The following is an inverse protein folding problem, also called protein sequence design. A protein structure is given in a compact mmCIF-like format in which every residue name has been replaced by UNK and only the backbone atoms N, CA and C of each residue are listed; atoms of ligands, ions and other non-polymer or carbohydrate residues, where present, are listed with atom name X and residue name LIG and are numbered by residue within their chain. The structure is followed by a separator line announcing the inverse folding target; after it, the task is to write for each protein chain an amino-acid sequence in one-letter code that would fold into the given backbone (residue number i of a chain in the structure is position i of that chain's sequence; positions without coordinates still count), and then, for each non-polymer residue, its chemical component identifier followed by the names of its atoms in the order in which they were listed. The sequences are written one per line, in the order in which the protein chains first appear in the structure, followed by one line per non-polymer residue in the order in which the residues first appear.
data_IF_986508907176
#
_entry.id   IF_986508907176
#
_cell.length_a   1.000
_cell.length_b   1.000
_cell.length_c   1.000
_cell.angle_alpha   90.00
_cell.angle_beta   90.00
_cell.angle_gamma   90.00
#
_symmetry.space_group_name_H-M   'P 1'
#
loop_
_entity.id
_entity.type
_entity.pdbx_description
1 polymer ?
#
# COMPACT_ATOMS: atom_id res chain seq x y z
N UNK A 1 -11.74 9.55 6.79
CA UNK A 1 -10.86 8.60 5.84
C UNK A 1 -9.53 9.07 5.26
N UNK A 2 -9.62 10.37 4.82
CA UNK A 2 -8.49 10.69 4.01
C UNK A 2 -7.22 11.26 5.25
N UNK A 3 -7.65 11.85 6.40
CA UNK A 3 -6.97 11.95 7.74
C UNK A 3 -6.32 10.75 8.32
N UNK A 4 -6.91 9.40 7.93
CA UNK A 4 -6.65 8.06 8.43
C UNK A 4 -5.38 7.65 7.32
N UNK A 5 -5.51 8.10 6.21
CA UNK A 5 -4.56 7.13 4.79
C UNK A 5 -3.21 8.25 5.19
N UNK A 6 -3.40 9.95 5.50
CA UNK A 6 -2.40 11.02 5.47
C UNK A 6 -1.68 10.18 7.05
N UNK A 7 -2.42 9.74 7.93
CA UNK A 7 -1.10 9.38 9.32
C UNK A 7 -0.58 8.06 8.90
N UNK A 8 -1.41 6.94 7.84
CA UNK A 8 -0.99 6.03 7.42
C UNK A 8 0.68 6.37 6.88
N UNK A 9 0.57 7.05 5.85
CA UNK A 9 1.25 7.56 4.68
C UNK A 9 2.29 8.83 5.67
N UNK A 10 2.18 9.20 6.36
CA UNK A 10 3.48 10.25 7.19
C UNK A 10 4.70 9.06 7.65
N UNK A 11 6.11 10.27 7.18
CA UNK A 11 6.27 11.50 6.86
C UNK A 11 6.13 10.98 5.44
N UNK A 12 5.57 10.09 4.85
CA UNK A 12 6.40 10.14 2.77
C UNK A 12 4.97 9.92 2.36
N UNK A 13 4.52 11.01 3.09
CA UNK A 13 3.16 11.31 1.84
C UNK A 13 2.77 11.49 0.26
N UNK A 14 3.97 11.99 -0.19
CA UNK A 14 4.63 12.49 -1.40
C UNK A 14 5.25 11.17 -1.58
N UNK A 15 5.54 10.04 -1.12
CA UNK A 15 6.04 9.04 -1.55
C UNK A 15 5.69 7.44 -0.63
N UNK A 16 4.42 7.43 -1.10
CA UNK A 16 3.38 6.10 0.28
C UNK A 16 4.40 4.60 -0.08
N UNK A 17 5.34 4.53 -1.26
CA UNK A 17 5.72 3.48 -1.78
C UNK A 17 7.20 3.18 -0.55
N UNK A 18 8.07 4.18 0.24
CA UNK A 18 8.76 4.75 0.95
C UNK A 18 8.26 4.09 2.39
N UNK A 19 7.03 4.19 2.92
CA UNK A 19 6.93 3.83 4.43
C UNK A 19 6.79 2.61 4.22
N UNK A 20 7.66 1.89 5.48
CA UNK A 20 7.79 0.42 5.56
C UNK A 20 6.46 -0.33 6.01
N UNK A 21 5.75 0.43 6.69
CA UNK A 21 4.30 -0.21 6.50
C UNK A 21 3.48 -0.42 5.44
N UNK A 22 3.43 0.14 4.44
CA UNK A 22 3.18 0.28 3.53
C UNK A 22 3.62 -0.93 2.64
N UNK A 23 4.47 -0.87 2.64
CA UNK A 23 5.49 -2.10 1.64
C UNK A 23 5.56 -3.10 2.73
N UNK A 24 5.19 -3.18 4.13
CA UNK A 24 4.84 -4.87 3.87
C UNK A 24 3.31 -5.11 3.86
N UNK A 25 2.81 -3.75 4.22
CA UNK A 25 0.75 -4.55 3.72
C UNK A 25 1.14 -5.09 2.64
N UNK A 26 1.49 -4.01 1.28
CA UNK A 26 1.52 -4.86 0.15
C UNK A 26 2.27 -6.12 -0.23
N UNK A 27 3.17 -6.47 1.06
CA UNK A 27 4.31 -8.42 0.75
C UNK A 27 2.85 -8.88 1.18
N UNK A 28 1.86 -8.43 2.46
CA UNK A 28 1.26 -9.38 3.29
C UNK A 28 0.05 -9.76 2.20
N UNK A 29 -0.88 -9.09 1.04
CA UNK A 29 -1.36 -9.21 0.28
C UNK A 29 -0.99 -10.03 -1.10
N UNK A 30 0.52 -10.81 -1.03
CA UNK A 30 1.24 -11.30 -1.76
C UNK A 30 0.95 -10.97 -3.11
N UNK A 31 1.65 -9.70 -3.51
CA UNK A 31 1.78 -8.59 -4.47
C UNK A 31 3.06 -9.85 -5.34
N UNK A 32 2.53 -10.15 -6.57
CA UNK A 32 3.21 -10.55 -7.69
C UNK A 32 4.19 -10.06 -8.32
N UNK A 33 5.33 -9.76 -9.05
CA UNK A 33 5.91 -9.12 -9.94
C UNK A 33 5.63 -9.89 -11.42
N UNK A 34 5.78 -8.90 -12.18
CA UNK A 34 5.40 -9.27 -13.41
C UNK A 34 5.94 -11.03 -14.53
N UNK A 35 6.63 -11.37 -13.59
CA UNK A 35 7.08 -12.84 -13.43
C UNK A 35 6.45 -13.98 -12.66
N UNK A 36 5.49 -13.45 -11.83
CA UNK A 36 4.67 -14.15 -10.95
C UNK A 36 5.58 -14.43 -9.91
N UNK A 37 6.56 -13.96 -8.95
CA UNK A 37 7.25 -14.72 -8.17
C UNK A 37 6.84 -12.99 -7.54
N UNK A 38 6.64 -13.48 -5.83
CA UNK A 38 6.46 -12.53 -4.82
C UNK A 38 7.44 -11.55 -4.21
N UNK A 39 7.08 -10.28 -4.45
CA UNK A 39 7.59 -9.11 -4.16
C UNK A 39 7.68 -8.77 -3.26
N UNK A 40 9.23 -8.40 -2.86
CA UNK A 40 9.43 -8.83 -1.12
C UNK A 40 9.25 -7.08 -1.24
N UNK A 41 9.13 -6.51 -0.07
CA UNK A 41 8.95 -5.19 0.44
C UNK A 41 9.71 -4.46 0.45
N UNK A 42 11.29 -4.47 -0.21
CA UNK A 42 12.33 -4.07 -0.72
C UNK A 42 12.24 -3.68 -1.94
N UNK A 43 11.82 -4.77 -2.50
CA UNK A 43 11.94 -4.56 -4.19
C UNK A 43 11.19 -3.81 -4.77
N UNK A 44 9.85 -3.39 -4.05
CA UNK A 44 8.40 -2.50 -4.21
C UNK A 44 9.39 -0.67 -5.12
N UNK A 45 8.57 -1.30 -5.73
CA UNK A 45 8.87 0.39 -7.21
C UNK A 45 7.47 1.19 -6.93
N UNK A 46 7.59 2.44 -7.37
CA UNK A 46 6.53 3.36 -7.40
C UNK A 46 5.62 2.80 -8.78
N UNK A 47 6.12 2.12 -9.35
CA UNK A 47 4.71 1.39 -10.33
C UNK A 47 4.35 0.23 -9.68
N UNK A 48 5.21 -0.28 -8.80
CA UNK A 48 4.69 -1.91 -8.74
C UNK A 48 3.29 -1.43 -7.30
N UNK A 49 3.76 -0.38 -6.55
CA UNK A 49 3.12 -0.04 -5.30
C UNK A 49 1.97 1.12 -6.24
N UNK A 50 1.77 1.83 -7.34
CA UNK A 50 0.86 2.21 -7.70
C UNK A 50 -0.57 1.05 -8.74
N UNK A 51 0.35 0.50 -9.12
CA UNK A 51 -0.43 -1.20 -9.48
C UNK A 51 -0.96 -1.72 -8.58
N UNK A 52 -0.81 -1.83 -7.43
CA UNK A 52 -1.27 -2.50 -6.90
C UNK A 52 -2.16 -1.50 -5.82
N UNK A 53 -1.83 -0.34 -5.41
CA UNK A 53 -2.83 0.49 -5.03
C UNK A 53 -4.40 0.55 -6.03
N UNK A 54 -4.36 0.56 -7.38
CA UNK A 54 -5.38 0.74 -8.00
C UNK A 54 -5.73 -0.26 -8.03
N UNK A 55 -5.37 -1.63 -8.36
CA UNK A 55 -5.98 -3.07 -8.64
C UNK A 55 -6.63 -3.56 -7.30
N UNK A 56 -5.92 -2.82 -5.98
CA UNK A 56 -6.95 -3.27 -4.26
C UNK A 56 -7.59 -1.95 -3.86
N UNK A 57 -7.83 -0.92 -4.53
CA UNK A 57 -8.11 0.78 -4.23
C UNK A 57 -9.36 0.38 -3.68
N UNK A 58 -10.02 -0.49 -4.13
CA UNK A 58 -11.63 -1.09 -3.38
C UNK A 58 -11.35 -1.50 -1.52
N UNK A 59 -10.17 -2.45 -1.90
CA UNK A 59 -10.10 -3.24 -0.31
C UNK A 59 -9.39 -2.11 0.65
N UNK A 60 -8.42 -1.32 0.19
CA UNK A 60 -7.68 -0.10 0.84
C UNK A 60 -9.59 1.03 1.27
N UNK A 61 -9.55 1.28 0.32
CA UNK A 61 -11.11 2.11 0.42
C UNK A 61 -11.69 1.88 1.72
N UNK A 62 -12.24 0.49 1.91
CA UNK A 62 -13.32 -0.56 2.45
C UNK A 62 -11.94 -0.70 4.08
N UNK A 63 -10.24 -0.87 4.28
CA UNK A 63 -10.07 -0.66 5.27
C UNK A 63 -10.21 0.59 5.98
N UNK A 64 -9.56 1.88 5.19
CA UNK A 64 -9.59 2.74 5.47
C UNK A 64 -10.43 3.73 6.12
N UNK A 65 -11.77 2.82 5.48
CA UNK A 65 -13.50 3.31 5.83
C UNK A 65 -13.54 2.20 7.71
N UNK A 66 -13.07 1.42 7.69
CA UNK A 66 -12.73 0.73 8.60
C UNK A 66 -12.21 1.38 9.78
N UNK A 67 -10.75 1.68 9.63
CA UNK A 67 -10.23 2.22 10.45
C UNK A 67 -10.48 4.05 10.25
N UNK A 68 -11.62 4.37 10.05
CA UNK A 68 -11.89 5.82 10.02
C UNK A 68 -13.38 5.91 11.13
N UNK A 69 -13.44 4.42 11.38
CA UNK A 69 -14.35 3.90 12.38
C UNK A 69 -13.88 3.57 13.75
N UNK A 70 -13.15 3.55 13.68
CA UNK A 70 -11.86 3.01 14.63
C UNK A 70 -11.59 4.48 15.28
#
# INVERSE_FOLDING_TARGET
MVSVAWRLTWPYVLAPWRSPLLRWRVETYGMLDEHGRLLHADAITPGHFLTFTLRHLRALARFLRWAASL
#
